data_IF_754707364717
#
_entry.id   IF_754707364717
#
_cell.length_a   1.000
_cell.length_b   1.000
_cell.length_c   1.000
_cell.angle_alpha   90.00
_cell.angle_beta   90.00
_cell.angle_gamma   90.00
#
_symmetry.space_group_name_H-M   'P 1'
#
loop_
_entity.id
_entity.type
_entity.pdbx_description
1 polymer ?
#
# COMPACT_ATOMS: atom_id res chain seq x y z
N UNK A 1 -4.49 -19.48 -6.52
CA UNK A 1 -5.88 -18.50 -6.50
C UNK A 1 -6.57 -18.10 -4.88
N UNK A 2 -7.13 -19.15 -4.65
CA UNK A 2 -8.28 -19.09 -3.29
C UNK A 2 -7.36 -18.00 -2.39
N UNK A 3 -6.17 -18.71 -2.16
CA UNK A 3 -5.21 -17.64 -1.11
C UNK A 3 -4.83 -16.35 -1.47
N UNK A 4 -4.66 -16.00 -2.88
CA UNK A 4 -4.52 -15.06 -3.15
C UNK A 4 -5.61 -14.23 -2.98
N UNK A 5 -6.62 -14.31 -3.05
CA UNK A 5 -7.88 -13.86 -2.89
C UNK A 5 -8.60 -13.16 -1.58
N UNK A 6 -7.84 -14.72 -0.88
CA UNK A 6 -8.10 -14.52 0.90
C UNK A 6 -7.34 -13.47 1.40
N UNK A 7 -5.82 -13.15 0.52
CA UNK A 7 -4.92 -12.41 1.13
C UNK A 7 -5.50 -11.09 0.55
N UNK A 8 -6.10 -10.75 -0.27
CA UNK A 8 -6.55 -9.64 -1.06
C UNK A 8 -7.60 -8.96 -0.05
N UNK A 9 -9.00 -9.67 0.24
CA UNK A 9 -9.96 -9.35 1.08
C UNK A 9 -9.06 -9.20 2.47
N UNK A 10 -8.42 -10.02 3.21
CA UNK A 10 -7.89 -9.46 4.37
C UNK A 10 -7.60 -8.03 4.39
N UNK A 11 -6.60 -8.02 3.19
CA UNK A 11 -5.76 -6.23 3.08
C UNK A 11 -6.65 -5.14 3.43
N UNK A 12 -7.73 -5.86 2.47
CA UNK A 12 -9.43 -4.62 1.86
C UNK A 12 -9.81 -4.49 3.15
N UNK A 13 -9.93 -5.52 4.54
CA UNK A 13 -10.42 -5.15 5.42
C UNK A 13 -9.99 -4.33 6.14
N UNK A 14 -8.56 -4.26 6.02
CA UNK A 14 -7.22 -3.69 7.18
C UNK A 14 -7.78 -2.90 6.76
N UNK A 15 -7.73 -2.02 5.33
CA UNK A 15 -7.86 -0.64 4.51
C UNK A 15 -9.51 -0.37 5.25
N UNK A 16 -9.95 -1.13 5.15
CA UNK A 16 -11.31 -0.55 5.27
C UNK A 16 -11.72 -0.45 6.74
N UNK A 17 -10.96 -0.64 8.14
CA UNK A 17 -10.90 -0.79 9.31
C UNK A 17 -9.78 0.55 9.82
N UNK A 18 -9.18 0.70 8.45
CA UNK A 18 -7.72 1.89 8.68
C UNK A 18 -8.55 3.24 8.88
N UNK A 19 -9.59 3.68 7.73
CA UNK A 19 -10.01 4.54 7.07
C UNK A 19 -12.04 5.11 7.57
N UNK A 20 -12.75 3.88 7.78
CA UNK A 20 -13.87 3.84 8.30
C UNK A 20 -14.48 4.64 9.33
N UNK A 21 -13.82 4.47 9.68
CA UNK A 21 -13.78 4.77 11.90
C UNK A 21 -13.73 6.10 11.83
N UNK A 22 -13.23 6.66 11.66
CA UNK A 22 -12.46 8.32 11.13
C UNK A 22 -13.47 8.91 10.36
N UNK A 23 -14.02 8.52 9.09
CA UNK A 23 -14.73 8.68 8.08
C UNK A 23 -16.31 8.59 8.85
N UNK A 24 -16.78 7.69 9.81
CA UNK A 24 -17.79 8.03 10.39
C UNK A 24 -18.32 9.28 11.55
N UNK A 25 -16.57 9.01 11.98
CA UNK A 25 -16.60 9.98 13.08
C UNK A 25 -17.16 11.72 12.46
N UNK A 26 -16.07 11.71 11.53
CA UNK A 26 -16.34 12.98 11.00
C UNK A 26 -17.86 13.23 10.52
N UNK A 27 -18.59 12.49 10.12
CA UNK A 27 -20.00 12.62 9.31
C UNK A 27 -20.58 12.53 10.20
N UNK A 28 -20.81 11.59 11.13
CA UNK A 28 -22.00 11.47 12.23
C UNK A 28 -21.49 12.43 13.59
N UNK A 29 -20.74 12.74 13.99
CA UNK A 29 -20.22 13.37 15.27
C UNK A 29 -20.04 14.93 15.00
N UNK A 30 -19.51 15.14 13.65
CA UNK A 30 -18.39 16.66 12.79
C UNK A 30 -17.31 16.57 13.73
N UNK A 31 -16.64 15.17 14.35
CA UNK A 31 -15.32 15.57 14.86
C UNK A 31 -14.46 15.39 13.22
N UNK A 32 -13.82 17.03 13.16
CA UNK A 32 -12.91 17.02 11.98
C UNK A 32 -11.59 17.12 12.35
N UNK A 33 -11.14 16.70 13.83
CA UNK A 33 -10.17 17.16 14.60
C UNK A 33 -9.91 15.63 14.59
N UNK A 34 -8.02 15.16 13.73
CA UNK A 34 -7.18 14.18 14.33
C UNK A 34 -6.26 14.78 15.19
N UNK A 35 -5.55 13.62 15.97
CA UNK A 35 -4.73 13.62 17.00
C UNK A 35 -3.31 13.32 15.93
N UNK A 36 -2.22 14.25 15.80
CA UNK A 36 -1.52 14.04 14.71
C UNK A 36 -0.54 12.56 15.41
N UNK A 37 -0.10 12.21 16.48
CA UNK A 37 0.05 10.79 16.51
C UNK A 37 -1.35 9.50 16.14
N UNK A 38 -2.44 9.57 15.91
CA UNK A 38 -3.33 8.62 15.41
C UNK A 38 -3.14 8.89 13.94
N UNK A 39 -3.03 10.21 13.36
CA UNK A 39 -2.62 10.46 12.00
C UNK A 39 -1.36 10.17 11.10
N UNK A 40 -0.42 9.73 11.99
CA UNK A 40 0.98 9.19 11.75
C UNK A 40 0.40 7.58 11.25
N UNK A 41 -0.18 7.02 12.79
CA UNK A 41 -0.58 5.24 12.42
C UNK A 41 -1.36 5.19 11.80
N UNK A 42 -2.57 6.46 11.13
CA UNK A 42 -3.68 5.99 10.33
C UNK A 42 -2.62 5.94 8.97
N UNK A 43 -1.66 6.60 8.49
CA UNK A 43 -1.19 6.98 7.78
C UNK A 43 0.13 5.36 7.47
N UNK A 44 0.50 4.72 8.39
CA UNK A 44 1.26 4.08 7.91
C UNK A 44 0.66 2.91 7.79
N UNK A 45 -0.33 2.50 7.99
CA UNK A 45 -1.14 1.05 8.15
C UNK A 45 -1.87 1.30 6.56
N UNK A 46 -2.44 2.65 6.38
CA UNK A 46 -3.01 2.62 5.12
C UNK A 46 -2.26 2.83 3.91
N UNK A 47 -0.80 3.44 3.83
CA UNK A 47 0.02 3.23 2.85
C UNK A 47 0.65 1.85 2.94
N UNK A 48 0.66 1.02 4.22
CA UNK A 48 1.65 0.02 3.93
C UNK A 48 0.29 -1.85 3.88
N UNK A 49 -0.55 -1.49 3.85
CA UNK A 49 -1.50 -1.93 3.08
C UNK A 49 -1.84 -1.83 1.67
N UNK A 50 -1.91 -0.82 0.99
CA UNK A 50 -1.66 -0.31 -0.37
C UNK A 50 -0.70 -0.97 -0.81
N UNK A 51 0.67 -1.08 -0.28
CA UNK A 51 1.47 -1.55 -0.74
C UNK A 51 1.34 -3.14 -0.72
N UNK A 52 0.63 -3.72 -0.10
CA UNK A 52 0.43 -5.16 0.03
C UNK A 52 -0.38 -5.52 -0.94
N UNK A 53 -1.21 -5.03 -1.56
CA UNK A 53 -2.42 -5.10 -2.29
C UNK A 53 -2.06 -4.94 -3.25
N UNK A 54 -1.19 -4.14 -3.80
CA UNK A 54 -0.31 -3.97 -5.03
C UNK A 54 0.56 -5.37 -5.22
N UNK A 55 1.09 -5.85 -4.19
CA UNK A 55 2.02 -6.99 -4.69
C UNK A 55 1.35 -7.98 -4.74
N UNK A 56 -0.11 -8.39 -3.73
CA UNK A 56 -0.95 -9.25 -3.98
C UNK A 56 -1.17 -9.30 -5.81
N UNK A 57 -1.84 -8.09 -5.74
CA UNK A 57 -2.17 -8.27 -7.12
C UNK A 57 -1.23 -8.16 -8.89
N UNK A 58 0.15 -8.18 -8.55
CA UNK A 58 0.85 -8.62 -8.58
C UNK A 58 1.57 -9.81 -9.14
N UNK A 59 1.57 -10.70 -7.60
CA UNK A 59 1.22 -12.45 -7.43
C UNK A 59 0.21 -12.86 -8.28
N UNK A 60 -1.46 -12.53 -8.53
CA UNK A 60 -2.26 -12.71 -9.07
C UNK A 60 -1.93 -12.99 -10.71
N UNK A 61 -1.43 -11.82 -11.19
CA UNK A 61 -1.11 -11.98 -12.65
C UNK A 61 -0.37 -13.06 -12.89
N UNK A 62 0.81 -13.06 -12.06
CA UNK A 62 1.46 -14.22 -11.89
C UNK A 62 0.77 -15.39 -12.62
N UNK A 63 -0.06 -16.19 -11.39
CA UNK A 63 -0.86 -16.89 -11.30
C UNK A 63 -1.81 -17.45 -12.52
N UNK A 64 -2.32 -16.09 -13.09
CA UNK A 64 -2.94 -16.54 -14.01
C UNK A 64 -1.80 -16.56 -15.34
N UNK A 65 -0.70 -15.81 -15.44
CA UNK A 65 0.36 -16.46 -16.36
C UNK A 65 0.84 -17.84 -16.18
N UNK A 66 1.22 -18.30 -15.48
CA UNK A 66 1.32 -19.62 -15.08
C UNK A 66 0.40 -20.56 -15.43
N UNK A 67 -0.97 -20.17 -14.96
CA UNK A 67 -2.03 -21.24 -15.31
C UNK A 67 -2.61 -20.97 -16.95
N UNK A 68 -1.73 -19.89 -17.52
CA UNK A 68 -2.51 -20.31 -19.09
C UNK A 68 -1.40 -21.02 -19.70
N UNK A 69 -0.03 -20.20 -19.13
CA UNK A 69 1.52 -20.65 -20.15
C UNK A 69 2.18 -21.71 -20.28
N UNK A 70 1.95 -22.48 -18.95
CA UNK A 70 2.57 -23.47 -18.21
C UNK A 70 1.46 -24.33 -17.71
N UNK A 71 0.42 -24.52 -17.98
CA UNK A 71 -0.49 -25.58 -17.20
C UNK A 71 0.08 -26.64 -16.75
N UNK A 72 0.66 -27.77 -17.49
CA UNK A 72 1.20 -28.53 -16.89
C UNK A 72 2.08 -28.50 -16.27
N UNK A 73 2.82 -27.29 -15.51
CA UNK A 73 3.76 -27.02 -14.42
C UNK A 73 3.48 -26.35 -13.29
N UNK A 74 1.99 -25.99 -13.44
CA UNK A 74 1.07 -24.82 -12.37
C UNK A 74 1.50 -25.78 -11.39
N UNK A 75 0.99 -26.96 -10.40
CA UNK A 75 1.29 -27.10 -9.65
C UNK A 75 2.32 -27.15 -8.99
N UNK A 76 3.25 -27.21 -9.93
CA UNK A 76 5.06 -27.92 -9.43
C UNK A 76 5.45 -26.29 -9.07
N UNK A 77 4.83 -24.89 -9.76
CA UNK A 77 5.55 -24.07 -9.59
C UNK A 77 4.58 -23.11 -8.62
N UNK A 78 3.57 -22.77 -8.65
CA UNK A 78 2.69 -22.29 -7.44
C UNK A 78 2.20 -23.31 -6.42
N UNK A 79 3.52 -23.90 -5.39
CA UNK A 79 3.21 -24.05 -3.94
C UNK A 79 2.56 -23.48 -2.85
N UNK A 80 1.99 -24.07 -2.06
CA UNK A 80 1.79 -23.53 -0.67
C UNK A 80 2.98 -22.36 -0.40
N UNK A 81 4.32 -23.04 -0.10
CA UNK A 81 5.22 -22.15 0.66
C UNK A 81 5.87 -21.01 -0.56
N UNK A 82 5.95 -21.35 -1.46
CA UNK A 82 5.64 -20.46 -2.80
C UNK A 82 4.73 -19.15 -2.61
N UNK A 83 3.67 -18.96 -2.16
CA UNK A 83 2.43 -18.44 -1.72
C UNK A 83 2.83 -17.86 -0.45
N UNK A 84 3.29 -18.59 0.36
CA UNK A 84 3.60 -17.66 1.84
C UNK A 84 4.72 -17.26 1.55
N UNK A 85 5.57 -17.37 1.11
CA UNK A 85 7.06 -16.70 1.00
C UNK A 85 6.63 -15.17 0.34
N UNK A 86 5.93 -15.08 -1.01
CA UNK A 86 4.96 -13.83 -1.57
C UNK A 86 4.57 -13.05 -0.40
N UNK A 87 3.60 -13.55 0.01
CA UNK A 87 2.91 -12.70 0.97
C UNK A 87 3.94 -12.18 2.49
N UNK A 88 5.09 -12.73 3.10
CA UNK A 88 6.09 -12.34 3.68
C UNK A 88 6.76 -11.35 3.27
N UNK A 89 7.14 -11.78 1.94
CA UNK A 89 7.88 -10.60 1.52
C UNK A 89 7.19 -9.30 1.15
N UNK A 90 5.62 -9.21 0.97
CA UNK A 90 4.72 -8.14 0.32
C UNK A 90 4.74 -7.47 1.79
N UNK A 91 4.52 -7.94 3.06
CA UNK A 91 4.56 -7.29 4.31
C UNK A 91 6.01 -6.83 4.44
N UNK A 92 6.97 -7.43 4.39
CA UNK A 92 8.30 -7.18 4.78
C UNK A 92 8.51 -5.70 3.89
N UNK A 93 8.25 -5.69 2.41
CA UNK A 93 8.46 -4.50 1.83
C UNK A 93 7.65 -3.28 1.83
N UNK A 94 6.61 -3.40 2.52
CA UNK A 94 5.67 -2.72 2.74
C UNK A 94 5.98 -2.14 4.01
N UNK A 95 6.35 -2.71 5.17
CA UNK A 95 7.40 -2.19 6.22
C UNK A 95 8.35 -1.34 5.95
N UNK A 96 9.04 -2.00 5.55
CA UNK A 96 10.60 -1.24 5.10
C UNK A 96 10.30 0.24 4.41
N UNK A 97 9.48 0.11 3.67
CA UNK A 97 9.41 1.17 3.02
C UNK A 97 8.59 2.06 3.35
N UNK A 98 7.35 1.90 4.33
CA UNK A 98 6.86 2.96 5.03
C UNK A 98 7.70 3.06 6.76
N UNK A 99 7.99 2.14 7.22
CA UNK A 99 8.65 2.92 8.70
C UNK A 99 9.41 3.96 8.29
N UNK A 100 10.08 4.31 7.52
CA UNK A 100 10.87 5.65 7.38
C UNK A 100 9.70 7.02 7.35
N UNK A 101 8.82 7.20 7.14
CA UNK A 101 7.99 8.11 6.48
C UNK A 101 6.97 8.80 8.33
N UNK A 102 6.84 8.16 9.16
CA UNK A 102 6.28 8.46 10.27
C UNK A 102 7.54 9.20 11.24
N UNK A 103 8.82 8.41 11.07
CA UNK A 103 9.67 9.19 11.37
C UNK A 103 10.46 10.31 11.26
N UNK A 104 10.17 10.53 10.19
CA UNK A 104 11.03 11.91 9.06
C UNK A 104 9.39 12.54 9.50
N UNK A 105 8.40 12.09 9.26
CA UNK A 105 7.34 13.44 9.72
C UNK A 105 7.19 13.71 11.33
N UNK A 106 7.42 13.46 12.29
CA UNK A 106 7.69 13.46 13.78
C UNK A 106 9.31 14.64 13.31
N UNK A 107 10.09 15.10 13.08
CA UNK A 107 11.14 15.37 13.02
C UNK A 107 10.63 16.86 12.59
N UNK A 108 9.95 17.12 11.96
CA UNK A 108 9.39 18.67 11.66
C UNK A 108 8.19 19.25 13.03
N UNK A 109 8.51 20.74 12.86
CA UNK A 109 7.68 21.74 13.75
C UNK A 109 6.70 21.88 13.37
N UNK A 110 5.42 21.92 13.55
CA UNK A 110 3.89 22.03 13.01
C UNK A 110 3.64 23.62 13.59
N UNK A 111 3.36 24.61 12.60
CA UNK A 111 3.04 25.71 12.83
C UNK A 111 1.63 25.69 13.27
N UNK A 112 0.91 25.23 12.62
CA UNK A 112 -0.99 25.07 13.47
C UNK A 112 -1.30 24.14 14.04
N UNK A 113 -0.80 23.82 14.98
CA UNK A 113 -1.17 23.11 16.27
C UNK A 113 -1.18 21.56 15.95
N UNK A 114 -1.45 20.72 16.87
CA UNK A 114 -1.31 19.41 16.69
C UNK A 114 -1.94 18.51 16.34
N UNK A 115 -3.61 19.51 15.61
CA UNK A 115 -5.23 19.11 15.17
C UNK A 115 -4.74 19.45 13.60
N UNK A 116 -5.15 17.98 13.45
CA UNK A 116 -5.05 18.41 11.59
C UNK A 116 -6.86 18.14 10.55
N UNK A 117 -7.22 19.10 9.98
CA UNK A 117 -8.55 19.09 10.15
C UNK A 117 -9.10 18.22 8.50
N UNK A 118 -8.63 17.67 8.69
CA UNK A 118 -8.92 16.37 7.59
C UNK A 118 -9.86 14.90 7.53
N UNK A 119 -10.30 14.87 6.18
CA UNK A 119 -10.93 13.19 6.08
C UNK A 119 -10.13 12.10 6.53
N UNK A 120 -9.27 12.15 5.86
CA UNK A 120 -7.92 10.80 6.53
C UNK A 120 -6.68 11.71 6.38
N UNK A 121 -5.47 11.02 6.96
CA UNK A 121 -4.32 11.16 7.08
C UNK A 121 -3.80 10.75 5.71
N UNK A 122 -3.24 11.93 5.03
CA UNK A 122 -2.00 11.53 4.08
C UNK A 122 -0.89 12.19 4.09
N UNK A 123 0.11 11.57 3.67
CA UNK A 123 1.18 11.92 3.98
C UNK A 123 1.55 13.32 3.20
N UNK A 124 1.24 13.79 2.13
CA UNK A 124 1.31 15.30 1.74
C UNK A 124 0.60 16.47 2.24
N UNK A 125 -0.46 15.83 2.77
CA UNK A 125 -1.29 16.87 3.84
C UNK A 125 -0.51 17.21 5.21
N UNK A 126 0.02 15.80 6.06
CA UNK A 126 0.94 16.24 7.05
C UNK A 126 2.12 17.45 6.53
N UNK A 127 2.44 17.19 5.78
CA UNK A 127 4.43 17.42 4.95
C UNK A 127 3.94 19.20 4.41
N UNK A 128 2.62 19.42 4.12
CA UNK A 128 2.13 20.71 4.13
C UNK A 128 2.13 21.75 5.03
N UNK A 129 1.68 20.74 6.18
CA UNK A 129 1.19 21.60 7.52
C UNK A 129 2.54 21.79 8.67
N UNK A 130 3.79 21.22 8.16
CA UNK A 130 5.35 21.32 8.45
C UNK A 130 5.83 22.27 8.45
N UNK A 131 6.57 23.69 9.20
CA UNK A 131 7.21 24.54 9.63
C UNK A 131 8.90 24.41 9.01
N UNK A 132 9.14 24.39 8.09
CA UNK A 132 10.71 24.32 7.45
C UNK A 132 10.81 23.25 6.26
N UNK A 133 12.40 22.73 5.80
CA UNK A 133 12.09 22.33 4.57
C UNK A 133 11.91 21.14 4.37
N UNK A 134 10.64 20.62 3.73
CA UNK A 134 10.10 19.44 3.70
C UNK A 134 10.16 18.86 2.22
N UNK A 135 12.00 19.65 1.59
CA UNK A 135 11.62 19.07 0.12
C UNK A 135 12.61 17.36 0.16
N UNK A 136 12.94 17.18 1.07
CA UNK A 136 13.44 15.44 1.09
C UNK A 136 12.15 14.58 1.40
N UNK A 137 11.37 14.93 2.25
CA UNK A 137 10.34 13.95 2.94
C UNK A 137 9.17 13.92 1.37
N UNK A 138 8.59 14.83 0.63
CA UNK A 138 8.65 14.92 -0.57
C UNK A 138 8.96 14.21 -1.54
N UNK A 139 10.24 14.24 -1.97
CA UNK A 139 10.97 13.37 -2.52
C UNK A 139 10.96 11.78 -2.41
N UNK A 140 10.96 11.53 -1.20
CA UNK A 140 11.12 10.25 -0.84
C UNK A 140 9.86 9.73 -1.05
N UNK A 141 8.39 10.69 -0.55
CA UNK A 141 7.12 9.92 -0.64
C UNK A 141 7.13 9.60 -2.48
N UNK A 142 6.89 10.71 -2.97
CA UNK A 142 6.76 10.52 -4.30
C UNK A 142 7.71 9.50 -5.37
N UNK A 143 9.04 9.49 -4.84
CA UNK A 143 10.14 8.22 -5.05
C UNK A 143 9.70 7.30 -5.05
N UNK A 144 9.09 6.44 -3.45
CA UNK A 144 8.71 5.44 -3.37
C UNK A 144 7.48 5.05 -4.31
N UNK A 145 6.46 5.93 -4.44
CA UNK A 145 5.17 5.71 -5.18
C UNK A 145 5.54 5.76 -6.41
N UNK A 146 6.15 6.22 -7.08
CA UNK A 146 6.67 6.11 -8.61
C UNK A 146 7.08 4.89 -8.44
N UNK A 147 7.90 4.39 -7.85
CA UNK A 147 8.84 3.38 -7.52
C UNK A 147 7.62 2.20 -7.87
N UNK A 148 7.08 1.97 -6.99
CA UNK A 148 6.10 0.87 -6.36
C UNK A 148 5.20 0.53 -7.70
N UNK A 149 4.30 2.00 -8.16
CA UNK A 149 3.64 2.32 -9.01
C UNK A 149 3.86 1.88 -10.47
N UNK A 150 5.29 2.47 -10.74
CA UNK A 150 5.90 2.07 -12.11
C UNK A 150 6.36 0.59 -12.22
N UNK A 151 7.01 0.05 -11.37
CA UNK A 151 7.73 -1.29 -11.36
C UNK A 151 6.32 -2.77 -11.50
N UNK A 152 5.40 -2.34 -10.52
CA UNK A 152 4.07 -2.82 -10.25
C UNK A 152 2.98 -2.85 -12.00
N UNK A 153 3.36 -1.83 -12.36
CA UNK A 153 2.97 -1.70 -13.87
C UNK A 153 3.31 -2.46 -14.84
N UNK A 154 4.78 -2.38 -14.54
CA UNK A 154 5.45 -2.77 -15.73
C UNK A 154 5.15 -4.23 -15.75
N UNK A 155 5.13 -4.85 -14.74
CA UNK A 155 5.22 -6.32 -14.42
C UNK A 155 4.12 -7.10 -14.89
N UNK A 156 2.56 -6.13 -14.66
CA UNK A 156 1.40 -6.54 -15.05
C UNK A 156 1.41 -6.08 -17.00
N UNK A 157 1.95 -5.56 -17.22
CA UNK A 157 2.02 -5.05 -18.60
C UNK A 157 2.67 -6.30 -19.75
N UNK A 158 4.20 -6.49 -18.62
CA UNK A 158 4.76 -7.37 -19.52
C UNK A 158 3.77 -8.78 -19.04
N UNK A 159 3.55 -9.02 -17.70
CA UNK A 159 2.38 -10.87 -17.58
C UNK A 159 0.98 -10.53 -18.83
N UNK A 160 0.59 -9.32 -19.13
CA UNK A 160 -0.40 -9.60 -20.21
C UNK A 160 0.04 -9.48 -21.92
N UNK A 161 1.26 -8.63 -21.75
CA UNK A 161 1.93 -9.42 -23.53
C UNK A 161 1.98 -10.46 -23.31
N UNK A 162 2.71 -11.85 -22.44
CA UNK A 162 3.43 -12.70 -22.51
C UNK A 162 1.95 -13.64 -22.82
N UNK A 163 0.65 -13.60 -21.97
CA UNK A 163 -0.39 -14.29 -22.21
C UNK A 163 -1.16 -13.87 -23.51
N UNK A 164 -1.43 -12.36 -23.82
CA UNK A 164 -2.04 -12.93 -25.53
C UNK A 164 -0.73 -13.45 -26.57
N UNK A 165 0.46 -13.02 -26.57
CA UNK A 165 1.35 -13.84 -27.40
C UNK A 165 1.38 -15.13 -27.09
N UNK A 166 0.72 -15.89 -26.13
CA UNK A 166 0.67 -17.46 -25.63
C UNK A 166 -0.68 -17.99 -26.53
N UNK A 167 -1.91 -17.31 -26.29
CA UNK A 167 -3.04 -17.01 -26.87
C UNK A 167 -3.06 -16.91 -28.25
N UNK A 168 -2.68 -16.08 -29.12
CA UNK A 168 -2.87 -16.21 -30.19
C UNK A 168 -1.52 -16.78 -31.17
#
# INVERSE_FOLDING_TARGET
MYLFLAMLAAIDSGLSYSTVPKMLAIFWFRDWEINFYACLIQMFFLHSFSIMESAVLLAMAFDRYVAICKPLHYSTILTGPLITKTGLAAVTRAVTLMTPLPFLLRRFHYCQGPVIAHCYCEHMTVVRLACGDTRFNNIYGIAVAMFIGAFNLLFVILYFIFILWAVL
#
